data_IF_324960923243
#
_entry.id   IF_324960923243
#
_cell.length_a   1.000
_cell.length_b   1.000
_cell.length_c   1.000
_cell.angle_alpha   90.00
_cell.angle_beta   90.00
_cell.angle_gamma   90.00
#
_symmetry.space_group_name_H-M   'P 1'
#
loop_
_entity.id
_entity.type
_entity.pdbx_description
1 polymer ?
#
# COMPACT_ATOMS: atom_id res chain seq x y z
N UNK A 1 -42.01 -26.69 37.46
CA UNK A 1 -40.60 -26.04 38.20
C UNK A 1 -40.15 -26.01 36.94
N UNK A 2 -40.03 -24.43 36.32
CA UNK A 2 -39.61 -23.94 35.29
C UNK A 2 -38.30 -24.29 34.25
N UNK A 3 -38.97 -24.36 33.27
CA UNK A 3 -38.09 -24.83 31.85
C UNK A 3 -37.21 -23.38 31.97
N UNK A 4 -35.96 -23.38 32.01
CA UNK A 4 -35.33 -21.97 32.02
C UNK A 4 -35.34 -21.85 30.02
N UNK A 5 -35.84 -20.20 29.79
CA UNK A 5 -35.44 -20.59 28.49
C UNK A 5 -34.22 -20.41 28.14
N UNK A 6 -33.85 -21.46 26.76
CA UNK A 6 -33.06 -22.00 26.14
C UNK A 6 -32.10 -20.59 25.22
N UNK A 7 -31.25 -20.29 26.04
CA UNK A 7 -29.88 -19.14 25.50
C UNK A 7 -30.15 -19.35 23.94
N UNK A 8 -30.73 -19.35 23.12
CA UNK A 8 -30.26 -19.32 21.59
C UNK A 8 -29.35 -18.56 21.20
N UNK A 9 -28.15 -19.57 20.68
CA UNK A 9 -27.26 -18.11 20.33
C UNK A 9 -27.40 -17.17 19.63
N UNK A 10 -27.00 -16.29 19.93
CA UNK A 10 -27.37 -14.93 19.16
C UNK A 10 -26.52 -14.85 18.04
N UNK A 11 -27.77 -15.30 16.99
CA UNK A 11 -27.36 -14.85 15.60
C UNK A 11 -26.98 -13.58 15.16
N UNK A 12 -25.30 -13.33 15.12
CA UNK A 12 -25.27 -11.95 15.15
C UNK A 12 -25.57 -11.23 13.70
N UNK A 13 -25.53 -10.02 13.87
CA UNK A 13 -25.96 -8.95 12.77
C UNK A 13 -24.99 -8.99 11.70
N UNK A 14 -25.76 -8.53 10.63
CA UNK A 14 -24.18 -7.82 9.41
C UNK A 14 -23.56 -7.10 9.99
N UNK A 15 -24.10 -5.95 10.93
CA UNK A 15 -23.35 -4.54 11.26
C UNK A 15 -22.20 -5.48 12.88
N UNK A 16 -22.73 -6.62 13.31
CA UNK A 16 -21.89 -7.26 14.10
C UNK A 16 -21.15 -7.80 13.92
N UNK A 17 -20.88 -8.82 12.26
CA UNK A 17 -19.84 -9.11 11.74
C UNK A 17 -19.24 -8.09 10.58
N UNK A 18 -19.54 -7.71 10.54
CA UNK A 18 -18.98 -5.96 9.92
C UNK A 18 -17.30 -5.62 10.89
N UNK A 19 -18.33 -5.28 12.23
CA UNK A 19 -17.09 -4.71 13.62
C UNK A 19 -16.23 -5.57 13.46
N UNK A 20 -16.67 -7.13 13.26
CA UNK A 20 -15.45 -8.05 14.19
C UNK A 20 -14.47 -7.90 13.16
N UNK A 21 -14.80 -8.44 11.49
CA UNK A 21 -14.22 -7.89 10.11
C UNK A 21 -12.74 -7.35 10.86
N UNK A 22 -13.61 -5.68 10.70
CA UNK A 22 -13.29 -4.82 10.92
C UNK A 22 -11.71 -4.55 12.13
N UNK A 23 -12.48 -4.99 13.46
CA UNK A 23 -11.39 -5.60 14.61
C UNK A 23 -10.48 -6.25 14.30
N UNK A 24 -10.31 -7.29 13.21
CA UNK A 24 -9.75 -8.60 12.78
C UNK A 24 -8.67 -7.58 12.07
N UNK A 25 -9.25 -6.95 11.06
CA UNK A 25 -8.43 -6.21 9.92
C UNK A 25 -7.19 -5.81 10.80
N UNK A 26 -7.60 -4.28 11.45
CA UNK A 26 -6.69 -3.63 12.43
C UNK A 26 -5.67 -4.44 13.44
N UNK A 27 -6.30 -5.54 13.81
CA UNK A 27 -5.14 -6.30 14.56
C UNK A 27 -4.05 -6.84 13.39
N UNK A 28 -4.31 -7.65 12.51
CA UNK A 28 -4.01 -8.58 11.81
C UNK A 28 -2.79 -7.40 10.89
N UNK A 29 -3.04 -6.18 10.54
CA UNK A 29 -2.46 -5.22 10.09
C UNK A 29 -1.48 -4.95 10.64
N UNK A 30 -1.72 -4.57 12.27
CA UNK A 30 -0.63 -4.16 12.87
C UNK A 30 1.10 -5.40 12.74
N UNK A 31 -0.08 -6.54 13.69
CA UNK A 31 0.74 -7.90 13.35
C UNK A 31 1.24 -8.59 12.42
N UNK A 32 0.58 -8.24 11.08
CA UNK A 32 1.94 -8.36 9.60
C UNK A 32 3.08 -7.35 9.06
N UNK A 33 2.84 -6.18 10.29
CA UNK A 33 3.93 -4.46 9.85
C UNK A 33 4.66 -5.57 10.66
N UNK A 34 4.44 -6.26 11.64
CA UNK A 34 5.56 -5.97 12.77
C UNK A 34 6.24 -7.80 12.60
N UNK A 35 5.73 -8.46 12.43
CA UNK A 35 6.08 -10.01 12.76
C UNK A 35 6.01 -10.76 11.17
N UNK A 36 5.79 -10.13 10.14
CA UNK A 36 5.25 -10.75 8.77
C UNK A 36 4.55 -11.71 9.10
N UNK A 37 3.78 -11.74 7.52
CA UNK A 37 2.87 -12.84 7.63
C UNK A 37 2.99 -14.40 7.57
N UNK A 38 4.42 -14.71 8.14
CA UNK A 38 4.79 -16.35 8.43
C UNK A 38 4.92 -15.95 9.98
N UNK A 39 5.26 -14.74 10.81
CA UNK A 39 5.18 -15.09 12.14
C UNK A 39 4.32 -14.49 12.95
N UNK A 40 2.85 -14.46 12.06
CA UNK A 40 1.45 -14.30 12.80
C UNK A 40 0.84 -15.61 12.52
N UNK A 41 0.15 -16.08 13.50
CA UNK A 41 -0.91 -17.13 13.24
C UNK A 41 -2.31 -16.64 13.82
N UNK A 42 -3.31 -17.60 13.49
CA UNK A 42 -4.92 -17.19 13.50
C UNK A 42 -5.33 -17.01 15.01
N UNK A 43 -4.40 -17.98 16.47
CA UNK A 43 -4.46 -17.81 17.90
C UNK A 43 -3.70 -16.91 18.33
N UNK A 44 -2.76 -16.14 17.85
CA UNK A 44 -2.07 -15.20 18.22
C UNK A 44 -3.03 -14.12 17.55
N UNK A 45 -3.71 -13.70 16.18
CA UNK A 45 -4.94 -12.57 16.17
C UNK A 45 -6.25 -13.41 17.26
N UNK A 46 -6.40 -14.30 17.40
CA UNK A 46 -7.90 -13.91 18.27
C UNK A 46 -7.31 -13.87 19.79
N UNK A 47 -6.13 -13.88 20.33
CA UNK A 47 -5.64 -13.68 21.23
C UNK A 47 -5.72 -12.04 21.55
N UNK A 48 -5.40 -11.72 20.43
CA UNK A 48 -5.38 -9.74 20.70
C UNK A 48 -6.38 -9.75 20.48
N UNK A 49 -7.33 -9.74 19.95
CA UNK A 49 -9.03 -9.30 19.27
C UNK A 49 -9.30 -9.58 21.07
N UNK A 50 -9.11 -10.27 22.06
CA UNK A 50 -9.46 -10.74 23.62
C UNK A 50 -10.66 -11.79 23.23
N UNK A 51 -10.64 -13.00 22.22
CA UNK A 51 -11.57 -13.52 21.98
C UNK A 51 -10.95 -15.20 22.03
N UNK A 52 -11.91 -16.09 22.01
CA UNK A 52 -11.27 -17.76 21.82
C UNK A 52 -10.88 -18.12 20.33
N UNK A 53 -9.56 -18.87 20.38
CA UNK A 53 -9.37 -19.70 19.48
C UNK A 53 -10.28 -20.03 18.40
N UNK A 54 -11.33 -20.24 17.80
CA UNK A 54 -12.15 -20.48 17.28
C UNK A 54 -12.96 -19.55 16.62
N UNK A 55 -13.14 -18.75 17.31
CA UNK A 55 -14.19 -17.40 16.95
C UNK A 55 -13.63 -16.77 15.33
N UNK A 56 -11.95 -16.51 15.07
CA UNK A 56 -11.64 -15.65 13.78
C UNK A 56 -12.93 -17.01 12.59
N UNK A 57 -12.45 -18.28 13.00
CA UNK A 57 -12.86 -19.57 11.79
C UNK A 57 -14.04 -19.82 11.35
N UNK A 58 -14.81 -18.77 12.06
CA UNK A 58 -16.28 -18.47 12.09
C UNK A 58 -16.87 -17.75 10.98
N UNK A 59 -15.83 -16.64 10.38
CA UNK A 59 -15.73 -15.37 9.64
C UNK A 59 -14.66 -15.41 8.30
N UNK A 60 -13.91 -15.97 8.47
CA UNK A 60 -12.56 -16.44 7.81
C UNK A 60 -12.20 -17.72 7.80
N UNK A 61 -11.70 -18.46 6.23
CA UNK A 61 -11.64 -19.61 6.09
C UNK A 61 -10.44 -20.14 6.97
N UNK A 62 -9.76 -19.23 6.72
CA UNK A 62 -8.39 -19.36 6.90
C UNK A 62 -7.21 -18.02 7.26
N UNK A 63 -5.51 -17.73 7.49
CA UNK A 63 -4.69 -16.76 7.72
C UNK A 63 -5.02 -15.74 6.56
N UNK A 64 -4.98 -16.75 5.11
CA UNK A 64 -4.38 -15.97 4.21
C UNK A 64 -6.19 -14.91 3.91
N UNK A 65 -7.11 -15.38 4.15
CA UNK A 65 -8.09 -14.43 3.70
C UNK A 65 -7.91 -13.22 4.78
N UNK A 66 -7.87 -13.26 6.08
CA UNK A 66 -7.22 -12.05 7.07
C UNK A 66 -6.19 -11.44 5.84
N UNK A 67 -5.08 -12.04 5.27
CA UNK A 67 -4.27 -11.42 4.93
C UNK A 67 -4.43 -10.68 3.61
N UNK A 68 -5.32 -11.13 2.89
CA UNK A 68 -5.84 -10.79 1.51
C UNK A 68 -7.29 -9.19 2.33
N UNK A 69 -7.77 -9.71 2.90
CA UNK A 69 -8.59 -8.40 3.43
C UNK A 69 -7.70 -7.16 4.12
N UNK A 70 -7.01 -7.68 4.69
CA UNK A 70 -5.89 -6.36 4.92
C UNK A 70 -5.31 -6.04 3.91
N UNK A 71 -4.91 -6.20 2.99
CA UNK A 71 -3.75 -6.32 1.81
C UNK A 71 -4.87 -5.42 0.73
N UNK A 72 -6.33 -5.48 0.64
CA UNK A 72 -7.15 -4.91 0.43
C UNK A 72 -7.26 -3.76 0.60
N UNK A 73 -7.56 -3.47 1.84
CA UNK A 73 -7.58 -2.27 2.19
C UNK A 73 -6.36 -1.39 2.29
N UNK A 74 -5.09 -1.66 2.36
CA UNK A 74 -4.01 -1.31 1.89
C UNK A 74 -3.85 -0.70 0.56
N UNK A 75 -4.41 -1.37 -0.51
CA UNK A 75 -4.71 -1.02 -2.08
C UNK A 75 -5.74 -0.26 -1.75
N UNK A 76 -7.01 -0.14 -1.50
CA UNK A 76 -7.85 0.96 -1.56
C UNK A 76 -7.72 2.20 -0.95
N UNK A 77 -6.63 2.22 0.34
CA UNK A 77 -6.01 3.59 0.68
C UNK A 77 -5.26 4.07 0.05
N UNK A 78 -4.48 3.25 -0.94
CA UNK A 78 -3.44 3.50 -1.91
C UNK A 78 -4.34 4.00 -3.03
N UNK A 79 -4.93 3.61 -3.78
CA UNK A 79 -5.60 4.38 -4.97
C UNK A 79 -6.68 5.24 -4.63
N UNK A 80 -7.17 5.65 -3.35
CA UNK A 80 -7.66 6.76 -2.91
C UNK A 80 -6.95 7.86 -2.86
N UNK A 81 -5.67 7.87 -2.70
CA UNK A 81 -4.64 9.03 -2.49
C UNK A 81 -4.24 9.17 -3.91
N UNK A 82 -3.64 8.44 -4.67
CA UNK A 82 -3.38 8.23 -6.13
C UNK A 82 -4.61 8.89 -6.77
N UNK A 83 -5.95 8.81 -6.50
CA UNK A 83 -6.89 9.11 -6.92
C UNK A 83 -7.24 10.97 -6.69
N UNK A 84 -7.06 10.79 -5.72
CA UNK A 84 -6.73 12.42 -5.28
C UNK A 84 -5.74 13.34 -5.49
N UNK A 85 -4.73 12.52 -6.01
CA UNK A 85 -3.89 12.96 -6.52
C UNK A 85 -3.95 13.62 -7.78
N UNK A 86 -4.35 12.88 -8.41
CA UNK A 86 -4.88 12.91 -10.24
C UNK A 86 -5.99 14.13 -10.26
N UNK A 87 -7.01 14.09 -9.49
CA UNK A 87 -7.82 15.15 -9.74
C UNK A 87 -7.48 16.52 -9.69
N UNK A 88 -6.52 16.74 -9.67
CA UNK A 88 -6.13 18.38 -9.32
C UNK A 88 -4.59 18.71 -10.19
N UNK A 89 -4.52 17.42 -11.24
CA UNK A 89 -3.38 17.67 -11.96
C UNK A 89 -3.52 17.84 -13.38
N UNK A 90 -3.05 18.53 -14.09
CA UNK A 90 -3.08 18.69 -15.85
C UNK A 90 -3.01 16.92 -16.19
N UNK A 91 -3.53 17.03 -17.28
CA UNK A 91 -3.75 15.14 -17.75
C UNK A 91 -2.11 14.81 -18.36
N UNK A 92 -0.84 15.71 -18.83
CA UNK A 92 0.07 15.96 -18.94
C UNK A 92 1.31 15.50 -18.01
N UNK A 93 1.06 16.03 -16.45
CA UNK A 93 1.31 16.11 -15.68
C UNK A 93 1.19 14.49 -14.67
N UNK A 94 2.48 13.90 -14.66
CA UNK A 94 2.21 12.83 -13.67
C UNK A 94 3.23 13.00 -12.58
N UNK A 95 3.54 14.07 -12.14
CA UNK A 95 4.35 14.09 -11.04
C UNK A 95 3.83 14.04 -9.95
N UNK A 96 2.79 14.57 -9.59
CA UNK A 96 1.46 14.63 -8.63
C UNK A 96 1.46 13.18 -8.21
N UNK A 97 1.47 12.34 -9.05
CA UNK A 97 0.22 10.90 -9.23
C UNK A 97 1.61 10.15 -8.71
N UNK A 98 3.12 10.31 -8.97
CA UNK A 98 4.35 9.42 -8.72
C UNK A 98 4.70 10.07 -7.11
N UNK A 99 4.53 11.23 -7.05
CA UNK A 99 5.00 11.64 -5.74
C UNK A 99 3.94 11.43 -4.56
N UNK A 100 2.01 11.11 -4.76
CA UNK A 100 1.33 10.31 -4.17
C UNK A 100 1.70 8.91 -3.41
N UNK A 101 2.39 8.35 -5.07
CA UNK A 101 3.06 6.84 -4.96
C UNK A 101 4.05 6.95 -3.76
N UNK A 102 5.04 7.56 -4.23
CA UNK A 102 5.71 7.45 -2.97
C UNK A 102 5.85 8.09 -1.55
N UNK A 103 5.00 9.26 -1.22
CA UNK A 103 3.96 9.61 0.00
C UNK A 103 3.72 8.52 0.69
N UNK A 104 2.66 7.75 -0.06
CA UNK A 104 2.19 6.58 0.37
C UNK A 104 2.92 5.38 1.25
N UNK A 105 3.90 5.22 0.02
CA UNK A 105 5.17 3.80 0.62
C UNK A 105 5.21 4.50 2.03
N UNK A 106 5.98 6.19 2.04
CA UNK A 106 7.45 6.30 2.99
C UNK A 106 6.09 7.07 4.60
N UNK A 107 5.10 6.93 3.86
CA UNK A 107 3.67 7.05 5.09
C UNK A 107 3.40 6.15 6.02
N UNK A 108 3.22 4.96 4.85
CA UNK A 108 2.61 3.46 5.42
C UNK A 108 3.50 2.71 4.76
N UNK A 109 5.14 2.65 5.60
CA UNK A 109 5.73 0.92 4.73
C UNK A 109 5.13 0.31 4.71
N UNK A 110 4.89 -0.42 6.16
CA UNK A 110 4.61 -1.69 6.80
C UNK A 110 3.37 -1.88 5.78
N UNK A 111 2.05 -1.39 5.55
CA UNK A 111 0.71 -1.37 4.42
C UNK A 111 1.82 -1.61 2.81
N UNK A 112 2.51 -0.69 2.53
CA UNK A 112 2.50 -0.83 1.22
C UNK A 112 3.53 -2.21 0.88
N UNK A 113 4.77 -2.43 2.07
CA UNK A 113 5.27 -3.69 1.93
C UNK A 113 4.07 -5.38 2.23
N UNK A 114 3.04 -4.88 2.96
CA UNK A 114 2.28 -6.09 2.53
C UNK A 114 1.58 -6.25 1.45
N UNK A 115 1.57 -4.48 0.27
CA UNK A 115 0.80 -5.02 -0.94
C UNK A 115 1.64 -5.98 -2.06
N UNK A 116 3.33 -5.68 -1.84
CA UNK A 116 3.87 -6.12 -2.81
C UNK A 116 5.00 -7.32 -2.37
N UNK A 117 5.56 -7.92 -0.69
CA UNK A 117 6.11 -8.68 -0.47
C UNK A 117 5.68 -9.93 -0.56
N UNK A 118 4.52 -10.03 -0.76
CA UNK A 118 3.91 -11.59 -1.41
C UNK A 118 2.88 -11.72 -2.28
N UNK A 119 3.39 -12.73 -3.51
CA UNK A 119 2.55 -13.30 -4.37
C UNK A 119 0.97 -13.71 -3.34
N UNK A 120 0.45 -13.03 -3.74
CA UNK A 120 -0.89 -13.86 -3.31
C UNK A 120 -1.55 -14.48 -4.70
N UNK A 121 -1.60 -15.37 -4.75
CA UNK A 121 -2.80 -15.85 -5.60
C UNK A 121 -4.03 -15.00 -5.52
N UNK A 122 -4.17 -14.49 -5.91
CA UNK A 122 -5.83 -13.54 -6.17
C UNK A 122 -6.30 -14.04 -6.45
N UNK A 123 -6.44 -15.18 -7.24
CA UNK A 123 -7.26 -16.11 -7.60
C UNK A 123 -8.01 -16.89 -6.31
N UNK A 124 -8.69 -16.64 -6.31
CA UNK A 124 -9.94 -16.77 -4.72
C UNK A 124 -10.26 -15.86 -3.77
N UNK A 125 -9.89 -14.29 -3.89
CA UNK A 125 -9.59 -13.10 -2.85
C UNK A 125 -10.53 -12.22 -4.30
N UNK A 126 -11.45 -12.05 -4.05
CA UNK A 126 -12.11 -10.95 -5.59
C UNK A 126 -12.34 -9.84 -4.76
N UNK A 127 -11.73 -9.29 -3.68
CA UNK A 127 -11.92 -8.31 -3.13
C UNK A 127 -10.67 -7.53 -3.47
N UNK A 128 -9.42 -8.22 -2.88
CA UNK A 128 -8.32 -8.23 -3.26
C UNK A 128 -7.85 -7.81 -4.59
N UNK A 129 -8.18 -8.89 -5.52
CA UNK A 129 -8.17 -8.24 -6.99
C UNK A 129 -8.94 -7.18 -7.00
N UNK A 130 -9.91 -6.90 -6.99
CA UNK A 130 -10.26 -5.62 -7.10
C UNK A 130 -10.04 -4.01 -6.73
N UNK A 131 -9.57 -4.44 -5.27
CA UNK A 131 -8.60 -3.25 -4.80
C UNK A 131 -7.02 -3.14 -5.82
N UNK A 132 -6.96 -4.18 -6.15
CA UNK A 132 -4.94 -3.91 -6.83
C UNK A 132 -5.69 -3.61 -8.42
N UNK A 133 -6.66 -4.06 -8.87
CA UNK A 133 -6.78 -3.67 -10.09
C UNK A 133 -7.31 -2.27 -9.96
N UNK A 134 -7.95 -1.36 -9.27
CA UNK A 134 -8.15 -0.47 -9.39
C UNK A 134 -7.08 0.20 -8.94
N UNK A 135 -5.95 0.16 -8.14
CA UNK A 135 -4.96 0.97 -7.99
C UNK A 135 -4.18 0.52 -9.27
N UNK A 136 -4.21 -0.24 -10.00
CA UNK A 136 -3.37 -0.43 -11.11
C UNK A 136 -3.90 0.88 -12.54
N UNK A 137 -5.07 0.51 -12.57
CA UNK A 137 -5.83 1.39 -13.49
C UNK A 137 -6.05 3.34 -13.15
N UNK A 138 -5.49 3.27 -11.79
CA UNK A 138 -4.92 4.67 -11.60
C UNK A 138 -3.47 5.18 -12.37
N UNK A 139 -2.68 4.01 -11.92
CA UNK A 139 -1.45 4.16 -12.52
C UNK A 139 -1.31 4.15 -14.19
N UNK A 140 -1.81 3.40 -14.61
CA UNK A 140 -2.36 2.51 -16.52
C UNK A 140 -3.00 4.43 -17.04
N UNK A 141 -4.00 4.80 -15.87
CA UNK A 141 -5.10 5.89 -17.24
C UNK A 141 -4.33 7.12 -17.55
N UNK A 142 -3.23 7.48 -16.93
CA UNK A 142 -2.63 8.26 -17.19
C UNK A 142 -1.54 8.58 -18.89
N UNK A 143 -1.11 7.40 -18.54
CA UNK A 143 0.14 6.34 -19.88
C UNK A 143 -1.25 6.56 -21.10
N UNK A 144 -2.41 6.15 -21.23
CA UNK A 144 -3.32 5.64 -21.91
C UNK A 144 -3.75 7.24 -22.69
N UNK A 145 -3.82 8.37 -21.58
CA UNK A 145 -4.18 9.86 -22.18
C UNK A 145 -2.74 10.66 -22.66
N UNK A 146 -1.73 10.37 -22.72
CA UNK A 146 -0.40 10.72 -23.00
C UNK A 146 -0.16 9.95 -24.57
N UNK A 147 -0.40 8.94 -24.51
CA UNK A 147 -0.55 8.18 -26.04
C UNK A 147 -1.41 8.85 -26.86
N UNK A 148 -2.79 8.75 -25.89
CA UNK A 148 -3.91 8.96 -26.99
C UNK A 148 -3.73 10.80 -27.69
N UNK A 149 -2.60 11.63 -26.90
CA UNK A 149 -2.11 13.32 -26.92
C UNK A 149 -1.49 13.26 -27.77
N UNK A 150 -0.43 11.63 -27.89
CA UNK A 150 0.32 11.87 -29.01
C UNK A 150 1.77 12.16 -28.64
N UNK A 151 1.91 12.70 -27.22
CA UNK A 151 2.92 12.93 -26.64
C UNK A 151 3.87 11.81 -25.98
N UNK A 152 3.45 10.38 -25.89
CA UNK A 152 4.10 9.59 -26.01
C UNK A 152 3.83 8.38 -27.30
N UNK A 153 4.61 7.64 -28.01
CA UNK A 153 4.65 6.65 -28.61
C UNK A 153 4.60 5.34 -28.37
N UNK A 154 3.48 4.20 -28.21
CA UNK A 154 3.78 3.17 -27.61
C UNK A 154 2.74 2.21 -27.58
N UNK A 155 3.05 1.43 -26.48
CA UNK A 155 1.87 0.45 -25.93
C UNK A 155 1.95 0.94 -24.23
N UNK A 156 0.36 2.04 -23.88
CA UNK A 156 0.17 2.50 -22.61
C UNK A 156 0.13 1.76 -21.67
N UNK A 157 -0.22 0.20 -21.37
CA UNK A 157 0.00 -0.66 -20.69
C UNK A 157 1.65 -0.71 -20.26
N UNK A 158 2.19 -1.45 -21.64
CA UNK A 158 3.61 -1.37 -21.41
C UNK A 158 4.58 -0.42 -20.73
N UNK A 159 4.37 0.89 -21.08
CA UNK A 159 4.79 1.69 -20.72
C UNK A 159 4.54 2.28 -19.09
N UNK A 160 3.52 2.00 -18.69
CA UNK A 160 3.09 2.26 -17.75
C UNK A 160 4.00 1.09 -16.65
N UNK A 161 3.79 -0.39 -17.19
CA UNK A 161 4.79 -1.25 -16.18
C UNK A 161 6.46 -0.90 -16.09
N UNK A 162 6.81 -0.27 -17.01
CA UNK A 162 7.95 0.13 -16.81
C UNK A 162 8.10 1.28 -16.25
N UNK A 163 7.40 2.29 -16.11
CA UNK A 163 6.67 3.40 -15.57
C UNK A 163 7.22 3.25 -13.78
N UNK A 164 6.06 1.87 -13.21
CA UNK A 164 6.04 1.62 -12.13
C UNK A 164 6.84 0.55 -11.53
N UNK A 165 7.61 -0.37 -12.52
CA UNK A 165 8.78 -1.04 -12.39
C UNK A 165 9.93 -0.05 -11.34
N UNK A 166 10.32 1.21 -11.86
CA UNK A 166 11.12 2.07 -11.88
C UNK A 166 10.83 2.52 -10.47
N UNK A 167 8.89 3.31 -10.60
CA UNK A 167 9.15 4.35 -9.27
C UNK A 167 9.12 3.08 -7.89
N UNK A 168 8.61 1.45 -8.43
CA UNK A 168 8.70 0.90 -7.20
C UNK A 168 9.80 0.01 -6.87
N UNK A 169 10.92 0.02 -7.86
CA UNK A 169 12.13 -0.50 -7.08
C UNK A 169 12.60 1.05 -6.51
N UNK A 170 12.94 2.13 -6.89
CA UNK A 170 13.24 3.26 -6.29
C UNK A 170 12.92 3.51 -4.95
N UNK A 171 11.37 3.35 -4.74
CA UNK A 171 10.96 2.82 -3.50
C UNK A 171 11.49 1.92 -2.59
N UNK A 172 11.47 0.85 -2.78
CA UNK A 172 11.90 -0.13 -2.11
C UNK A 172 13.51 -0.24 -1.90
N UNK A 173 13.85 0.51 -2.98
CA UNK A 173 15.33 0.55 -2.35
C UNK A 173 15.68 1.69 -0.96
N UNK A 174 14.51 2.66 -1.20
CA UNK A 174 14.81 3.65 -0.05
C UNK A 174 14.19 3.42 1.00
N UNK A 175 13.18 2.54 1.00
CA UNK A 175 12.44 1.82 2.46
C UNK A 175 13.81 0.66 2.75
N UNK A 176 14.43 0.28 1.89
CA UNK A 176 15.31 -0.73 2.48
C UNK A 176 16.91 0.52 2.94
N UNK A 177 16.81 1.42 2.66
CA UNK A 177 18.02 2.37 2.88
C UNK A 177 18.86 1.93 2.09
N UNK A 178 19.05 1.48 0.70
CA UNK A 178 19.95 1.09 -0.26
C UNK A 178 19.99 2.14 -0.94
N UNK A 179 19.12 3.01 -1.26
CA UNK A 179 19.02 4.46 -2.17
C UNK A 179 19.75 5.48 -1.36
N UNK A 180 21.19 5.97 -1.87
CA UNK A 180 21.72 6.81 -1.39
C UNK A 180 21.14 8.24 -2.03
N UNK A 181 20.26 8.28 -1.03
CA UNK A 181 20.26 9.88 -1.04
C UNK A 181 20.71 11.21 -0.67
N UNK A 182 21.05 11.99 -1.77
CA UNK A 182 21.88 13.22 -1.21
C UNK A 182 21.69 13.89 0.08
N UNK A 183 22.30 14.18 1.08
CA UNK A 183 21.69 14.69 2.64
C UNK A 183 20.98 15.86 1.81
N UNK A 184 19.82 15.71 2.60
CA UNK A 184 19.11 17.15 2.59
C UNK A 184 20.41 18.11 3.54
N UNK A 185 20.51 19.26 2.89
CA UNK A 185 21.64 20.06 3.45
C UNK A 185 20.80 20.97 4.62
N UNK A 186 20.62 20.21 5.51
CA UNK A 186 20.54 20.40 6.95
C UNK A 186 21.72 21.02 7.32
N UNK A 187 22.35 22.16 7.59
CA UNK A 187 23.46 22.83 7.98
C UNK A 187 23.66 21.97 9.84
N UNK A 188 24.22 20.75 9.66
CA UNK A 188 24.69 20.09 10.98
C UNK A 188 25.91 20.23 11.07
N UNK A 189 26.38 20.22 12.40
CA UNK A 189 27.47 20.77 12.67
C UNK A 189 28.31 19.48 13.15
N UNK A 190 29.50 19.63 12.95
CA UNK A 190 30.23 18.25 12.89
C UNK A 190 30.13 17.30 13.90
N UNK A 191 28.55 17.17 14.71
CA UNK A 191 29.34 16.62 15.67
C UNK A 191 27.92 15.28 16.03
N UNK A 192 27.20 15.49 14.88
CA UNK A 192 25.84 14.34 15.10
C UNK A 192 26.21 13.47 13.79
N UNK A 193 27.32 13.34 12.90
CA UNK A 193 27.34 12.09 12.39
C UNK A 193 27.05 10.63 12.74
N UNK A 194 27.66 10.30 13.84
CA UNK A 194 27.20 9.03 14.87
C UNK A 194 25.70 8.34 14.95
N UNK A 195 24.60 9.32 14.49
CA UNK A 195 23.68 9.01 14.72
C UNK A 195 22.91 9.02 13.25
N UNK A 196 23.14 8.62 12.03
CA UNK A 196 22.55 9.26 10.60
C UNK A 196 21.86 8.09 10.08
N UNK A 197 20.94 7.61 11.04
CA UNK A 197 19.90 6.45 10.75
C UNK A 197 18.22 7.38 10.46
N UNK A 198 18.32 8.35 9.90
CA UNK A 198 17.17 9.19 9.68
C UNK A 198 16.52 8.74 8.57
N UNK A 199 15.06 8.31 8.79
CA UNK A 199 14.43 7.45 7.80
C UNK A 199 14.17 8.68 6.59
N UNK A 200 14.25 8.25 5.52
CA UNK A 200 14.01 8.77 4.40
C UNK A 200 13.48 9.77 4.37
N UNK A 201 13.35 11.01 3.79
CA UNK A 201 12.43 12.08 3.60
C UNK A 201 11.72 12.48 2.46
N UNK A 202 10.18 11.70 2.25
CA UNK A 202 9.28 12.49 1.01
C UNK A 202 10.35 13.23 0.10
N UNK A 203 10.75 14.05 0.24
CA UNK A 203 11.13 15.06 -0.32
C UNK A 203 12.46 14.42 -1.22
N UNK A 204 13.34 13.71 -0.54
CA UNK A 204 14.72 13.35 -0.84
C UNK A 204 14.67 12.90 -1.49
N UNK A 205 13.61 11.18 -1.43
CA UNK A 205 13.25 10.29 -2.15
C UNK A 205 12.66 10.75 -3.37
N UNK A 206 11.89 12.07 -3.80
CA UNK A 206 11.19 11.60 -4.58
C UNK A 206 11.98 13.02 -5.56
N UNK A 207 13.10 14.08 -4.86
CA UNK A 207 14.17 14.75 -6.15
C UNK A 207 14.75 13.58 -6.46
N UNK A 208 14.98 12.56 -6.05
CA UNK A 208 16.29 11.22 -6.56
C UNK A 208 15.34 10.80 -7.72
N UNK A 209 14.09 9.96 -7.62
CA UNK A 209 13.41 9.42 -8.63
C UNK A 209 13.25 10.62 -9.63
N UNK A 210 13.10 12.22 -9.86
CA UNK A 210 12.63 12.49 -10.52
C UNK A 210 14.03 13.43 -10.92
N UNK A 211 15.33 13.67 -10.28
CA UNK A 211 16.64 13.89 -11.24
C UNK A 211 16.87 12.45 -12.32
N UNK A 212 16.64 11.61 -11.81
CA UNK A 212 16.72 10.24 -12.76
C UNK A 212 15.94 9.89 -13.61
N UNK A 213 14.92 10.17 -13.96
CA UNK A 213 13.81 9.75 -14.44
C UNK A 213 13.18 10.85 -15.44
N UNK A 214 13.56 12.20 -15.20
CA UNK A 214 12.95 13.42 -15.64
C UNK A 214 13.25 14.29 -16.41
N UNK A 215 15.26 13.92 -16.16
CA UNK A 215 16.04 14.93 -17.05
C UNK A 215 15.97 15.18 -17.95
N UNK A 216 15.16 14.50 -18.96
CA UNK A 216 14.78 14.47 -20.76
C UNK A 216 13.33 15.02 -20.66
N UNK A 217 12.40 15.02 -19.85
CA UNK A 217 11.09 15.50 -20.36
C UNK A 217 10.44 16.78 -19.89
N UNK A 218 11.79 17.55 -19.45
CA UNK A 218 11.65 18.84 -19.08
C UNK A 218 11.89 19.90 -20.76
N UNK A 219 10.85 20.48 -21.45
CA UNK A 219 11.18 21.57 -22.51
C UNK A 219 12.31 21.99 -22.35
N UNK A 220 13.37 21.98 -23.03
CA UNK A 220 14.49 23.07 -22.93
C UNK A 220 13.51 24.55 -23.34
N UNK A 221 14.03 25.66 -22.37
CA UNK A 221 13.54 26.67 -22.56
C UNK A 221 14.59 27.56 -23.39
N UNK A 222 14.39 27.63 -24.58
CA UNK A 222 14.93 27.97 -25.80
C UNK A 222 14.30 29.62 -25.55
#
# INVERSE_FOLDING_TARGET
MDLQPSRMPKTLSSDDIQQFREAMRRVAENAFATRGAQGVTMRELAKELGCSAMTPYRYFRDKEEILAMVRAAAFNRFAARLEAAAQNAPATDHSVVSEAYVAFALDEPHAYRLMFDQTPQQAGYPELAAASQRAWRLLGAHFERLVAAGILEGDPQLIGYAYWASLHGFTMLALANQLPLPEAQQSATVDDAANANHAPTREAVFAQIRRMLWRGALPQRG
#
